data_IF_801112722696
#
_entry.id   IF_801112722696
#
_cell.length_a   1.000
_cell.length_b   1.000
_cell.length_c   1.000
_cell.angle_alpha   90.00
_cell.angle_beta   90.00
_cell.angle_gamma   90.00
#
_symmetry.space_group_name_H-M   'P 1'
#
loop_
_entity.id
_entity.type
_entity.pdbx_description
1 polymer ?
#
# COMPACT_ATOMS: atom_id res chain seq x y z
N UNK A 1 13.93 -26.05 -5.79
CA UNK A 1 14.30 -26.75 -7.09
C UNK A 1 13.53 -27.33 -8.09
N UNK A 2 13.46 -27.21 -8.86
CA UNK A 2 12.32 -27.88 -10.17
C UNK A 2 11.15 -29.14 -9.79
N UNK A 3 12.46 -29.98 -9.17
CA UNK A 3 11.89 -31.43 -8.32
C UNK A 3 11.06 -31.01 -7.68
N UNK A 4 11.08 -29.89 -6.33
CA UNK A 4 10.00 -30.29 -5.31
C UNK A 4 9.08 -29.10 -5.67
N UNK A 5 8.41 -28.62 -6.75
CA UNK A 5 7.65 -28.01 -7.54
C UNK A 5 7.05 -28.98 -7.77
N UNK A 6 7.81 -29.95 -8.90
CA UNK A 6 7.23 -30.76 -9.84
C UNK A 6 6.44 -31.83 -8.72
N UNK A 7 7.02 -32.68 -7.39
CA UNK A 7 6.23 -33.67 -6.74
C UNK A 7 5.12 -32.85 -6.13
N UNK A 8 5.16 -31.75 -5.48
CA UNK A 8 3.79 -30.52 -4.79
C UNK A 8 2.47 -30.58 -6.24
N UNK A 9 3.26 -30.49 -7.17
CA UNK A 9 1.98 -30.51 -8.21
C UNK A 9 1.05 -32.24 -8.43
N UNK A 10 1.83 -33.20 -8.50
CA UNK A 10 1.44 -34.29 -9.08
C UNK A 10 0.58 -34.49 -7.47
N UNK A 11 1.37 -34.46 -6.27
CA UNK A 11 0.57 -34.37 -5.42
C UNK A 11 -1.07 -33.85 -5.17
N UNK A 12 -1.12 -32.67 -5.69
CA UNK A 12 -2.34 -31.66 -6.02
C UNK A 12 -3.02 -32.31 -6.83
N UNK A 13 -2.56 -33.11 -8.00
CA UNK A 13 -3.29 -33.78 -8.92
C UNK A 13 -4.12 -35.05 -8.59
N UNK A 14 -2.95 -35.80 -7.74
CA UNK A 14 -3.64 -36.97 -6.71
C UNK A 14 -4.88 -36.99 -6.10
N UNK A 15 -5.43 -35.20 -5.14
CA UNK A 15 -6.03 -35.47 -4.46
C UNK A 15 -6.96 -34.51 -5.35
N UNK A 16 -7.49 -34.78 -6.64
CA UNK A 16 -8.54 -34.49 -7.08
C UNK A 16 -9.19 -35.39 -7.64
N UNK A 17 -11.05 -35.32 -7.37
CA UNK A 17 -11.80 -35.95 -7.84
C UNK A 17 -11.61 -35.89 -9.44
N UNK A 18 -12.00 -37.23 -9.64
CA UNK A 18 -12.05 -37.29 -11.38
C UNK A 18 -11.64 -36.18 -12.02
N UNK A 19 -12.12 -36.72 -13.84
CA UNK A 19 -12.06 -35.52 -14.42
C UNK A 19 -12.89 -34.38 -14.56
N UNK A 20 -13.96 -34.39 -14.09
CA UNK A 20 -14.92 -33.37 -13.94
C UNK A 20 -14.10 -32.12 -12.93
N UNK A 21 -13.43 -32.93 -11.63
CA UNK A 21 -13.29 -31.88 -10.60
C UNK A 21 -11.92 -30.78 -11.70
N UNK A 22 -11.01 -31.80 -12.30
CA UNK A 22 -9.65 -31.32 -13.23
C UNK A 22 -10.23 -30.38 -13.71
N UNK A 23 -11.12 -30.14 -14.59
CA UNK A 23 -11.27 -29.77 -15.46
C UNK A 23 -12.22 -28.45 -15.06
N UNK A 24 -13.23 -28.40 -14.05
CA UNK A 24 -13.18 -27.34 -13.66
C UNK A 24 -12.24 -26.23 -12.87
N UNK A 25 -11.09 -27.21 -12.07
CA UNK A 25 -9.88 -26.39 -11.20
C UNK A 25 -9.42 -25.94 -12.27
N UNK A 26 -9.33 -26.14 -13.63
CA UNK A 26 -8.50 -25.75 -14.69
C UNK A 26 -8.75 -24.05 -15.13
N UNK A 27 -10.27 -24.76 -15.75
CA UNK A 27 -11.37 -23.22 -16.17
C UNK A 27 -11.36 -22.37 -14.75
N UNK A 28 -11.72 -22.88 -13.40
CA UNK A 28 -11.22 -21.50 -12.18
C UNK A 28 -10.32 -20.68 -12.22
N UNK A 29 -9.29 -21.52 -12.78
CA UNK A 29 -7.53 -21.02 -13.19
C UNK A 29 -7.02 -20.44 -14.00
N UNK A 30 -7.84 -20.77 -14.97
CA UNK A 30 -7.92 -19.63 -16.24
C UNK A 30 -8.69 -18.49 -16.36
N UNK A 31 -9.72 -18.44 -15.16
CA UNK A 31 -10.63 -17.52 -15.27
C UNK A 31 -10.29 -16.47 -14.14
N UNK A 32 -9.70 -17.44 -13.03
CA UNK A 32 -8.66 -16.21 -12.11
C UNK A 32 -7.56 -15.37 -12.82
N UNK A 33 -6.68 -16.46 -13.89
CA UNK A 33 -5.65 -15.59 -14.79
C UNK A 33 -6.66 -14.49 -15.36
N UNK A 34 -7.43 -14.75 -16.39
CA UNK A 34 -8.15 -14.31 -16.89
C UNK A 34 -8.55 -12.57 -15.95
N UNK A 35 -8.96 -13.10 -15.50
CA UNK A 35 -9.65 -11.29 -14.13
C UNK A 35 -8.14 -10.70 -13.63
N UNK A 36 -7.46 -11.57 -13.18
CA UNK A 36 -5.65 -10.99 -13.18
C UNK A 36 -5.50 -9.73 -13.61
N UNK A 37 -5.55 -10.44 -15.13
CA UNK A 37 -4.93 -9.45 -16.05
C UNK A 37 -5.69 -8.49 -16.56
N UNK A 38 -6.99 -8.22 -15.83
CA UNK A 38 -7.75 -7.15 -16.12
C UNK A 38 -7.81 -5.59 -14.78
N UNK A 39 -6.42 -6.06 -13.78
CA UNK A 39 -5.90 -5.20 -13.25
C UNK A 39 -5.30 -4.91 -12.62
N UNK A 40 -4.44 -4.79 -13.66
CA UNK A 40 -3.02 -3.71 -13.85
C UNK A 40 -3.25 -2.77 -13.91
N UNK A 41 -2.65 -2.16 -14.97
CA UNK A 41 -2.95 -0.34 -15.24
C UNK A 41 -3.96 -0.52 -16.15
N UNK A 42 -4.61 -2.13 -16.33
CA UNK A 42 -6.67 -1.47 -17.14
C UNK A 42 -7.36 -1.17 -15.77
N UNK A 43 -7.24 -1.32 -14.48
CA UNK A 43 -7.97 -0.77 -13.61
C UNK A 43 -7.86 0.50 -13.68
N UNK A 44 -6.53 1.04 -13.86
CA UNK A 44 -6.34 2.25 -13.23
C UNK A 44 -7.83 3.50 -13.91
N UNK A 45 -7.62 4.94 -13.71
CA UNK A 45 -8.78 5.82 -14.14
C UNK A 45 -8.63 6.01 -15.24
N UNK A 46 -9.58 6.24 -16.52
CA UNK A 46 -9.39 7.14 -17.76
C UNK A 46 -8.91 8.44 -17.32
N UNK A 47 -8.42 8.97 -17.85
CA UNK A 47 -7.76 10.31 -17.94
C UNK A 47 -9.22 11.11 -17.98
N UNK A 48 -10.34 10.73 -18.35
CA UNK A 48 -11.36 11.82 -18.14
C UNK A 48 -12.25 11.50 -16.61
N UNK A 49 -12.07 10.49 -15.85
CA UNK A 49 -12.58 9.55 -14.89
C UNK A 49 -11.12 10.61 -13.88
N UNK A 50 -10.02 10.65 -13.97
CA UNK A 50 -9.22 11.15 -13.61
C UNK A 50 -9.44 13.03 -12.92
N UNK A 51 -10.01 13.29 -14.14
CA UNK A 51 -10.32 14.81 -14.11
C UNK A 51 -10.89 14.91 -13.38
N UNK A 52 -12.33 14.42 -13.76
CA UNK A 52 -13.73 14.59 -12.70
C UNK A 52 -13.36 14.26 -10.73
N UNK A 53 -12.22 13.12 -10.66
CA UNK A 53 -11.87 12.96 -9.24
C UNK A 53 -10.94 13.77 -8.90
N UNK A 54 -10.59 15.11 -9.70
CA UNK A 54 -9.63 16.17 -9.16
C UNK A 54 -10.49 16.76 -9.25
N UNK A 55 -11.81 17.16 -9.78
CA UNK A 55 -12.46 18.46 -9.97
C UNK A 55 -13.62 18.30 -8.68
N UNK A 56 -13.63 17.21 -8.18
CA UNK A 56 -14.61 17.02 -7.11
C UNK A 56 -14.05 16.97 -6.16
N UNK A 57 -15.28 18.13 -5.07
CA UNK A 57 -15.15 18.79 -3.53
C UNK A 57 -16.06 17.70 -2.81
N UNK A 58 -15.53 17.67 -2.29
CA UNK A 58 -15.93 16.75 -1.09
C UNK A 58 -16.70 17.77 0.13
N UNK A 59 -18.00 17.53 1.15
CA UNK A 59 -18.38 18.53 1.57
C UNK A 59 -16.76 18.96 2.98
N UNK A 60 -16.22 17.68 3.35
CA UNK A 60 -14.99 17.48 4.11
C UNK A 60 -13.89 16.97 3.25
N UNK A 61 -12.94 18.04 3.25
CA UNK A 61 -11.92 18.04 2.48
C UNK A 61 -10.65 17.40 3.07
N UNK A 62 -10.40 16.67 3.83
CA UNK A 62 -9.64 15.96 5.32
C UNK A 62 -8.16 15.60 4.31
N UNK A 63 -7.05 16.41 4.99
CA UNK A 63 -5.60 15.67 4.89
C UNK A 63 -4.98 14.73 5.38
N UNK A 64 -4.85 13.77 4.39
CA UNK A 64 -4.62 12.56 4.74
C UNK A 64 -2.66 12.78 4.48
N UNK A 65 -2.28 12.19 5.91
CA UNK A 65 -0.98 12.01 5.52
C UNK A 65 -0.08 10.77 5.77
N UNK A 66 0.32 10.40 4.48
CA UNK A 66 0.86 9.04 4.43
C UNK A 66 2.16 9.01 5.12
N UNK A 67 2.67 7.83 5.70
CA UNK A 67 3.78 7.41 6.69
C UNK A 67 4.94 6.59 5.83
N UNK A 68 5.91 7.27 5.29
CA UNK A 68 7.03 6.04 4.79
C UNK A 68 7.90 5.75 5.46
N UNK A 69 8.11 4.98 6.27
CA UNK A 69 9.58 4.92 6.57
C UNK A 69 11.02 4.44 5.72
N UNK A 70 11.91 5.31 5.63
CA UNK A 70 12.69 4.68 4.48
C UNK A 70 13.98 3.80 5.30
N UNK A 71 14.38 3.08 4.82
CA UNK A 71 15.71 2.52 4.95
C UNK A 71 16.53 1.65 3.70
N UNK A 72 17.24 1.92 3.42
CA UNK A 72 18.34 1.48 2.28
C UNK A 72 17.44 1.15 1.13
N UNK A 73 16.42 2.11 0.75
CA UNK A 73 15.54 1.32 -0.13
C UNK A 73 15.96 1.58 -1.49
N UNK A 74 15.77 0.40 -2.26
CA UNK A 74 16.33 0.72 -3.91
C UNK A 74 15.58 1.15 -4.58
N UNK A 75 16.41 2.38 -5.66
CA UNK A 75 16.38 3.55 -6.52
C UNK A 75 14.80 3.06 -7.09
N UNK A 76 14.31 1.91 -7.63
CA UNK A 76 13.89 1.84 -8.46
C UNK A 76 12.26 1.44 -7.96
N UNK A 77 12.39 1.09 -6.52
CA UNK A 77 11.11 1.26 -5.62
C UNK A 77 11.12 2.43 -4.98
N UNK A 78 12.23 3.31 -4.67
CA UNK A 78 11.46 4.22 -4.02
C UNK A 78 11.12 5.41 -5.42
N UNK A 79 11.60 5.54 -6.69
CA UNK A 79 10.76 5.85 -7.56
C UNK A 79 9.45 5.70 -7.75
N UNK A 80 8.98 4.52 -8.10
CA UNK A 80 8.06 3.51 -8.45
C UNK A 80 6.72 3.76 -6.88
N UNK A 81 7.38 4.08 -5.79
CA UNK A 81 6.60 4.36 -4.90
C UNK A 81 6.10 6.04 -4.57
N UNK A 82 6.73 7.33 -4.87
CA UNK A 82 6.93 8.68 -4.73
C UNK A 82 6.11 8.86 -5.99
N UNK A 83 6.08 8.41 -7.76
CA UNK A 83 5.75 8.72 -8.61
C UNK A 83 3.97 8.37 -8.08
N UNK A 84 3.87 6.82 -7.69
CA UNK A 84 2.01 6.53 -7.06
C UNK A 84 1.86 7.74 -6.33
N UNK A 85 2.41 8.05 -5.16
CA UNK A 85 1.80 8.63 -4.65
C UNK A 85 2.05 10.35 -5.14
N UNK A 86 2.23 10.98 -5.85
CA UNK A 86 2.20 11.89 -6.92
C UNK A 86 1.23 11.64 -8.03
N UNK A 87 0.67 10.71 -8.86
CA UNK A 87 -0.51 10.59 -9.03
C UNK A 87 -1.51 10.30 -8.81
N UNK A 88 -1.92 10.61 -7.66
CA UNK A 88 -2.95 10.55 -6.58
C UNK A 88 -4.08 11.72 -7.57
N UNK A 89 -5.38 11.26 -7.82
CA UNK A 89 -6.31 12.36 -8.33
C UNK A 89 -6.82 12.82 -6.95
N UNK A 90 -6.72 12.29 -6.12
CA UNK A 90 -6.91 13.33 -4.65
C UNK A 90 -5.76 13.74 -4.34
N UNK A 91 -6.08 15.38 -4.37
CA UNK A 91 -4.94 16.13 -4.23
C UNK A 91 -4.35 16.43 -2.64
N UNK A 92 -5.39 16.54 -1.77
CA UNK A 92 -4.69 16.82 0.07
C UNK A 92 -4.47 15.57 0.54
N UNK A 93 -2.82 15.61 0.29
CA UNK A 93 -2.59 14.33 1.09
C UNK A 93 -1.28 15.61 1.09
N UNK A 94 -0.19 14.79 2.30
CA UNK A 94 1.38 14.76 2.26
C UNK A 94 1.67 13.44 2.62
N UNK A 95 2.98 13.75 2.36
CA UNK A 95 3.84 12.56 2.47
C UNK A 95 5.15 12.94 3.19
N UNK A 96 4.96 11.86 4.66
CA UNK A 96 6.16 12.03 5.70
C UNK A 96 7.17 11.23 5.08
N UNK A 97 8.08 11.28 5.27
CA UNK A 97 9.76 10.57 5.09
C UNK A 97 10.33 10.80 5.69
N UNK A 98 10.98 9.34 6.86
CA UNK A 98 11.55 9.66 7.59
C UNK A 98 12.71 8.85 7.36
N UNK A 99 14.06 9.03 6.60
CA UNK A 99 14.95 8.25 6.40
C UNK A 99 15.89 8.09 7.75
N UNK A 100 15.90 6.57 7.47
CA UNK A 100 17.20 6.20 8.68
C UNK A 100 18.38 5.51 7.56
N UNK A 101 18.30 5.53 6.28
CA UNK A 101 19.58 5.16 5.73
C UNK A 101 20.70 5.28 5.79
N UNK A 102 22.07 4.20 5.92
CA UNK A 102 23.03 4.60 6.11
C UNK A 102 24.08 5.19 4.69
N UNK A 103 25.22 6.01 5.12
CA UNK A 103 25.87 6.77 4.53
C UNK A 103 26.54 6.04 2.66
N UNK A 104 26.00 4.31 2.42
CA UNK A 104 26.48 4.12 1.23
C UNK A 104 24.97 4.24 0.58
N UNK A 105 24.00 4.79 0.69
CA UNK A 105 23.01 5.30 0.10
C UNK A 105 22.23 6.15 -0.01
N UNK A 106 22.93 7.25 -0.14
CA UNK A 106 23.02 8.66 -0.36
C UNK A 106 21.80 9.00 -1.22
N UNK A 107 21.49 8.55 -2.25
CA UNK A 107 21.13 8.90 -3.60
C UNK A 107 19.11 8.52 -3.42
N UNK A 108 18.68 8.33 -1.87
CA UNK A 108 17.69 8.47 -0.85
C UNK A 108 17.25 9.76 -0.35
N UNK A 109 18.22 10.20 -0.13
CA UNK A 109 17.90 11.94 0.40
C UNK A 109 18.35 12.53 -1.46
N UNK A 110 18.73 12.31 -2.04
CA UNK A 110 18.91 12.82 -3.46
C UNK A 110 17.99 12.86 -4.06
N UNK A 111 16.75 11.50 -4.58
CA UNK A 111 15.82 11.04 -4.91
C UNK A 111 14.74 12.04 -4.12
N UNK A 112 14.63 11.96 -2.92
CA UNK A 112 13.42 12.46 -1.96
C UNK A 112 13.41 14.04 -1.89
N UNK A 113 14.71 14.98 -2.19
CA UNK A 113 15.05 16.14 -2.40
C UNK A 113 14.24 16.46 -3.55
N UNK A 114 14.31 16.22 -4.81
CA UNK A 114 14.16 15.99 -6.31
C UNK A 114 12.66 15.92 -5.95
N UNK A 115 11.48 15.40 -5.29
CA UNK A 115 10.40 14.68 -5.28
C UNK A 115 10.05 15.80 -4.30
N UNK A 116 10.90 16.52 -3.36
CA UNK A 116 9.90 17.04 -2.03
C UNK A 116 9.77 18.63 -3.00
N UNK A 117 10.52 19.03 -4.32
CA UNK A 117 10.25 20.71 -5.18
C UNK A 117 8.86 20.27 -6.05
N UNK A 118 9.37 18.83 -6.46
CA UNK A 118 8.45 18.66 -7.52
C UNK A 118 6.82 18.83 -6.95
N UNK A 119 6.98 18.26 -5.55
CA UNK A 119 5.55 18.02 -4.98
C UNK A 119 4.69 19.47 -4.79
N UNK A 120 5.68 20.37 -4.71
CA UNK A 120 5.23 22.03 -4.00
C UNK A 120 5.33 21.70 -2.50
N UNK A 121 5.67 21.01 -1.59
CA UNK A 121 5.65 21.15 -0.49
C UNK A 121 4.84 20.14 0.33
N UNK A 122 3.88 19.45 -1.06
CA UNK A 122 3.18 18.11 0.08
C UNK A 122 4.18 16.86 0.28
N UNK A 123 5.36 17.13 0.20
CA UNK A 123 6.14 15.76 0.60
C UNK A 123 7.38 16.32 1.42
N UNK A 124 7.07 15.87 3.00
CA UNK A 124 8.10 16.45 4.16
C UNK A 124 9.41 15.35 4.31
N UNK A 125 10.31 15.55 4.48
CA UNK A 125 11.16 14.51 4.50
C UNK A 125 12.38 14.89 5.51
N UNK A 126 12.76 13.82 6.43
CA UNK A 126 13.59 14.10 7.17
C UNK A 126 15.06 12.91 7.64
N UNK A 127 16.14 13.48 7.45
CA UNK A 127 17.27 12.62 7.64
C UNK A 127 17.05 11.75 9.03
N UNK A 128 17.14 10.64 9.45
CA UNK A 128 17.36 10.16 10.73
C UNK A 128 19.30 10.16 10.90
N UNK A 129 19.41 10.17 12.59
CA UNK A 129 21.14 10.50 12.36
C UNK A 129 21.31 8.76 12.71
N UNK A 130 19.63 7.93 13.00
CA UNK A 130 20.40 6.56 12.98
C UNK A 130 19.12 5.84 12.35
N UNK A 131 19.25 4.54 11.40
CA UNK A 131 18.11 3.92 11.55
C UNK A 131 17.36 3.26 13.31
N UNK A 132 16.15 3.66 13.61
CA UNK A 132 15.19 3.23 14.77
C UNK A 132 14.50 2.10 14.41
N UNK A 133 14.58 1.48 13.24
CA UNK A 133 13.54 -0.16 13.19
C UNK A 133 12.31 0.99 12.82
N UNK A 134 11.43 -0.38 12.11
CA UNK A 134 10.37 -0.03 11.37
C UNK A 134 9.80 0.75 11.98
N UNK A 135 9.25 0.23 13.00
CA UNK A 135 8.19 0.99 14.47
C UNK A 135 9.00 2.45 14.55
N UNK A 136 9.92 2.76 14.70
CA UNK A 136 10.79 4.08 15.39
C UNK A 136 10.47 4.98 14.27
N UNK A 137 10.99 4.21 12.80
CA UNK A 137 11.31 5.66 11.82
C UNK A 137 9.62 5.48 11.21
N UNK A 138 8.90 4.84 11.48
CA UNK A 138 7.36 5.45 11.33
C UNK A 138 7.06 6.38 12.48
N UNK A 139 7.51 6.15 13.96
CA UNK A 139 7.26 7.17 14.67
C UNK A 139 7.79 8.49 14.38
N UNK A 140 8.80 8.32 13.59
CA UNK A 140 9.58 10.07 13.23
C UNK A 140 8.45 10.48 11.86
N UNK A 141 8.00 9.50 11.34
CA UNK A 141 7.55 10.37 9.77
C UNK A 141 5.85 10.97 10.89
N UNK A 142 5.38 10.41 11.77
CA UNK A 142 3.89 10.59 12.40
C UNK A 142 4.54 11.89 13.22
N UNK A 143 5.61 12.06 13.41
CA UNK A 143 5.87 13.41 13.95
C UNK A 143 5.50 15.15 12.73
N UNK A 144 6.09 14.48 11.56
CA UNK A 144 6.21 14.66 10.50
C UNK A 144 4.49 15.53 10.18
N UNK A 145 3.86 14.45 10.18
CA UNK A 145 2.61 14.25 9.86
C UNK A 145 1.36 15.58 10.40
N UNK A 146 0.52 16.53 9.77
CA UNK A 146 -0.21 17.11 10.26
C UNK A 146 -2.21 17.00 9.95
N UNK A 147 -2.06 15.90 8.41
CA UNK A 147 -3.34 15.37 8.72
C UNK A 147 -3.92 14.76 9.57
N UNK A 148 -5.09 14.90 9.39
CA UNK A 148 -6.61 14.82 10.08
C UNK A 148 -6.34 12.68 9.98
N UNK A 149 -6.27 12.34 8.84
CA UNK A 149 -6.03 10.93 9.13
C UNK A 149 -4.33 10.54 8.60
N UNK A 150 -4.24 9.23 9.00
CA UNK A 150 -2.97 8.76 9.39
C UNK A 150 -2.81 7.39 8.43
N UNK A 151 -2.15 7.42 6.81
CA UNK A 151 -1.41 6.01 6.34
C UNK A 151 -0.52 5.72 6.41
N UNK A 152 -0.61 4.32 6.60
CA UNK A 152 0.69 3.74 6.69
C UNK A 152 0.88 2.78 5.59
N UNK A 153 1.96 3.55 4.96
CA UNK A 153 2.40 2.53 3.62
C UNK A 153 3.96 2.25 3.69
N UNK A 154 4.38 1.41 2.65
CA UNK A 154 5.66 0.74 2.69
C UNK A 154 6.91 1.47 1.28
N UNK A 155 8.10 1.40 1.42
CA UNK A 155 8.32 2.10 0.21
C UNK A 155 8.44 1.36 -1.10
N UNK A 156 8.11 0.02 -0.68
CA UNK A 156 8.60 -0.82 -2.13
C UNK A 156 7.24 -1.51 -2.31
N UNK A 157 5.98 -0.80 -2.06
CA UNK A 157 4.54 -0.70 -2.51
C UNK A 157 4.49 0.35 -3.41
N UNK A 158 3.09 0.44 -4.11
CA UNK A 158 2.84 1.24 -5.22
C UNK A 158 0.71 1.34 -4.98
N UNK A 159 0.64 2.81 -4.63
CA UNK A 159 -0.77 3.14 -4.48
C UNK A 159 -1.35 3.14 -5.84
N UNK A 160 -2.80 2.38 -6.41
CA UNK A 160 -3.76 2.96 -6.96
C UNK A 160 -3.85 4.21 -7.24
N UNK A 161 -4.06 4.93 -8.48
CA UNK A 161 -3.86 6.32 -8.47
C UNK A 161 -5.41 6.97 -7.95
N UNK A 162 -6.79 6.29 -7.79
CA UNK A 162 -7.99 6.63 -6.85
C UNK A 162 -7.79 6.59 -5.84
N UNK A 163 -7.11 5.72 -4.82
CA UNK A 163 -7.21 5.27 -3.33
C UNK A 163 -7.51 5.98 -2.61
N UNK A 164 -6.56 7.49 -2.69
CA UNK A 164 -7.18 8.42 -1.69
C UNK A 164 -8.36 9.36 -1.78
N UNK A 165 -8.60 9.14 -3.44
CA UNK A 165 -10.43 9.50 -3.83
C UNK A 165 -11.86 8.61 -3.02
N UNK A 166 -11.23 7.25 -3.45
CA UNK A 166 -12.58 6.79 -2.85
C UNK A 166 -12.65 6.22 -1.35
N UNK A 167 -11.22 6.84 -0.77
CA UNK A 167 -11.18 7.01 0.68
C UNK A 167 -11.72 8.02 1.43
N UNK A 168 -11.44 9.16 0.80
CA UNK A 168 -12.14 10.90 1.14
C UNK A 168 -13.79 10.42 0.88
N UNK A 169 -14.05 9.71 -0.36
CA UNK A 169 -15.34 9.13 -0.40
C UNK A 169 -16.25 8.68 0.48
N UNK A 170 -15.59 7.49 1.08
CA UNK A 170 -15.96 7.10 2.02
C UNK A 170 -16.21 7.39 4.07
N UNK A 171 -15.08 8.17 3.79
CA UNK A 171 -15.53 9.23 4.89
C UNK A 171 -16.34 10.26 4.93
N UNK A 172 -16.33 10.85 3.67
CA UNK A 172 -18.04 11.66 3.43
C UNK A 172 -18.92 11.29 3.51
N UNK A 173 -18.98 9.70 2.69
CA UNK A 173 -20.31 9.16 2.74
C UNK A 173 -21.02 8.03 3.86
N UNK A 174 -19.75 7.85 5.18
CA UNK A 174 -19.83 6.63 5.94
C UNK A 174 -19.72 6.93 7.06
N UNK A 175 -18.83 8.09 6.86
CA UNK A 175 -18.19 8.43 8.46
C UNK A 175 -17.24 7.32 9.08
N UNK A 176 -16.38 6.86 7.76
CA UNK A 176 -15.53 5.71 7.83
C UNK A 176 -14.43 6.26 9.23
N UNK A 177 -13.72 5.79 9.99
CA UNK A 177 -12.72 6.23 10.91
C UNK A 177 -11.19 5.64 11.06
N UNK A 178 -11.88 4.08 10.08
CA UNK A 178 -10.55 3.16 9.48
C UNK A 178 -10.68 2.23 7.70
N UNK A 179 -10.08 2.71 7.14
CA UNK A 179 -10.26 1.97 5.86
C UNK A 179 -8.88 1.42 5.56
N UNK A 180 -9.41 0.10 4.60
CA UNK A 180 -7.76 -0.90 4.05
C UNK A 180 -8.66 -1.04 2.87
N UNK A 181 -7.71 -1.37 1.97
CA UNK A 181 -8.54 -1.75 0.19
C UNK A 181 -7.44 -2.74 0.23
N UNK A 182 -8.10 -3.77 -0.77
CA UNK A 182 -7.58 -5.08 -1.74
C UNK A 182 -6.36 -4.45 -2.17
N UNK A 183 -5.91 -5.87 -2.26
CA UNK A 183 -4.26 -5.84 -2.53
C UNK A 183 -3.49 -6.79 -3.52
N UNK A 184 -2.97 -6.65 -4.83
CA UNK A 184 -2.18 -7.55 -5.46
C UNK A 184 -0.66 -7.44 -5.14
N UNK A 185 0.25 -8.44 -5.45
CA UNK A 185 1.39 -8.90 -5.87
C UNK A 185 1.56 -8.86 -7.22
N UNK A 186 2.52 -7.88 -7.97
CA UNK A 186 3.33 -8.09 -8.77
C UNK A 186 4.71 -8.45 -9.10
N UNK A 187 5.15 -8.78 -10.56
CA UNK A 187 6.45 -9.00 -10.89
C UNK A 187 7.41 -7.65 -10.82
N UNK A 188 8.33 -7.41 -9.87
CA UNK A 188 9.01 -6.36 -10.29
C UNK A 188 9.03 -5.82 -11.09
N UNK A 189 8.79 -4.43 -11.59
CA UNK A 189 9.41 -3.67 -13.08
C UNK A 189 7.87 -3.57 -13.96
N UNK A 190 6.95 -4.81 -13.42
CA UNK A 190 5.19 -5.07 -14.41
C UNK A 190 3.91 -4.89 -13.85
N UNK A 191 3.37 -3.87 -13.35
CA UNK A 191 2.63 -3.93 -12.49
C UNK A 191 1.60 -4.61 -13.35
N UNK A 192 1.39 -5.55 -14.65
CA UNK A 192 0.35 -5.92 -15.20
C UNK A 192 0.46 -7.79 -15.40
N UNK A 193 1.89 -7.90 -14.53
CA UNK A 193 2.24 -9.79 -14.00
C UNK A 193 2.17 -9.53 -12.78
N UNK A 194 0.99 -10.04 -12.50
CA UNK A 194 0.05 -9.99 -11.21
C UNK A 194 0.87 -11.28 -11.04
N UNK A 195 0.66 -11.62 -9.53
CA UNK A 195 0.89 -12.83 -9.17
C UNK A 195 0.00 -13.51 -8.14
N UNK A 196 -0.41 -12.39 -7.28
CA UNK A 196 -1.27 -12.96 -6.56
C UNK A 196 -2.73 -11.57 -6.04
N UNK A 197 -3.65 -11.96 -5.60
CA UNK A 197 -4.91 -11.63 -5.62
C UNK A 197 -5.40 -11.35 -4.02
N UNK A 198 -5.65 -10.80 -3.11
CA UNK A 198 -5.96 -10.86 -1.81
C UNK A 198 -7.06 -9.56 -1.76
N UNK A 199 -8.16 -10.59 -2.38
CA UNK A 199 -9.59 -9.72 -1.90
C UNK A 199 -10.12 -9.99 -0.49
N UNK A 200 -10.15 -8.60 -0.14
CA UNK A 200 -10.40 -8.86 1.61
C UNK A 200 -11.70 -8.38 1.81
N UNK A 201 -12.12 -9.24 3.00
CA UNK A 201 -13.74 -9.59 3.29
C UNK A 201 -13.99 -8.04 4.04
N UNK A 202 -15.23 -7.47 4.14
CA UNK A 202 -15.81 -6.37 5.36
C UNK A 202 -15.25 -6.87 6.72
N UNK A 203 -15.20 -6.25 7.62
CA UNK A 203 -14.72 -5.93 9.03
C UNK A 203 -15.16 -7.82 9.75
N UNK A 204 -14.13 -8.22 9.84
CA UNK A 204 -13.93 -9.54 10.38
C UNK A 204 -13.21 -9.90 11.42
N UNK A 205 -14.35 -9.57 12.51
CA UNK A 205 -12.93 -9.47 13.93
C UNK A 205 -12.19 -10.87 14.42
N UNK A 206 -13.02 -11.73 13.87
CA UNK A 206 -12.10 -13.10 14.32
C UNK A 206 -11.09 -13.54 12.77
N UNK A 207 -11.10 -13.35 11.99
CA UNK A 207 -10.09 -13.43 11.01
C UNK A 207 -8.91 -12.51 11.20
N UNK A 208 -9.37 -10.97 11.99
CA UNK A 208 -8.25 -9.98 12.15
C UNK A 208 -7.55 -10.62 13.19
N UNK A 209 -8.04 -11.51 14.40
CA UNK A 209 -7.44 -12.26 15.55
C UNK A 209 -6.25 -13.30 15.12
N UNK A 210 -6.61 -13.67 13.48
CA UNK A 210 -5.57 -14.71 13.52
C UNK A 210 -4.66 -14.32 12.18
N UNK A 211 -5.37 -13.37 11.06
CA UNK A 211 -4.51 -13.06 10.08
C UNK A 211 -4.18 -11.22 9.63
N UNK A 212 -3.51 -10.52 10.21
CA UNK A 212 -3.35 -9.30 9.30
C UNK A 212 -4.28 -9.10 8.17
N UNK A 213 -5.24 -9.11 7.86
CA UNK A 213 -5.42 -8.95 6.45
C UNK A 213 -5.99 -7.63 5.88
N UNK A 214 -6.16 -6.17 7.08
CA UNK A 214 -6.53 -5.32 6.32
C UNK A 214 -5.09 -3.92 6.09
N UNK A 215 -4.28 -4.86 6.46
CA UNK A 215 -2.74 -4.31 5.42
C UNK A 215 -2.78 -4.90 4.16
N UNK A 216 -2.14 -4.20 3.08
CA UNK A 216 -2.03 -3.03 2.61
C UNK A 216 -2.75 -2.54 1.96
N UNK A 217 -3.22 -0.99 1.77
CA UNK A 217 -2.92 -0.01 2.39
C UNK A 217 -3.99 0.68 3.65
N UNK A 218 -3.46 0.28 4.59
CA UNK A 218 -4.53 0.94 5.85
C UNK A 218 -4.77 2.45 6.21
N UNK A 219 -5.72 3.39 5.85
CA UNK A 219 -5.59 5.05 6.60
C UNK A 219 -6.58 4.46 7.59
N UNK A 220 -5.97 5.57 8.66
CA UNK A 220 -7.14 5.59 9.84
C UNK A 220 -7.44 7.20 10.23
N UNK A 221 -8.27 7.41 11.13
CA UNK A 221 -8.31 8.32 12.03
C UNK A 221 -7.43 9.35 12.47
N UNK A 222 -6.75 10.19 12.43
CA UNK A 222 -5.79 10.62 13.71
C UNK A 222 -6.03 10.07 15.26
N UNK A 223 -7.40 10.50 15.47
CA UNK A 223 -7.90 10.77 16.53
C UNK A 223 -7.52 9.15 17.52
N UNK A 224 -7.57 8.25 16.51
CA UNK A 224 -7.66 6.42 17.42
C UNK A 224 -6.07 6.38 17.47
N UNK A 225 -5.22 7.25 17.54
CA UNK A 225 -3.79 7.26 18.18
C UNK A 225 -3.76 8.27 19.09
N UNK A 226 -4.51 8.95 19.92
CA UNK A 226 -4.97 9.84 21.10
C UNK A 226 -5.09 8.83 22.55
N UNK A 227 -3.78 9.11 22.95
CA UNK A 227 -3.71 8.55 24.14
C UNK A 227 -2.76 6.70 24.42
N UNK A 228 -2.34 6.62 22.97
CA UNK A 228 -1.34 5.45 22.97
C UNK A 228 -0.29 5.76 22.95
N UNK A 229 0.77 4.31 22.94
CA UNK A 229 1.99 4.51 22.52
C UNK A 229 2.83 4.65 21.47
N UNK A 230 2.04 4.57 20.21
CA UNK A 230 1.88 5.02 18.74
C UNK A 230 2.68 3.32 18.77
N UNK A 231 3.33 3.71 17.43
CA UNK A 231 4.16 2.17 17.22
C UNK A 231 5.30 1.92 18.00
N UNK A 232 5.71 0.71 18.23
CA UNK A 232 6.63 -0.24 19.65
C UNK A 232 6.82 -0.59 19.08
N UNK A 233 8.44 -1.33 18.77
CA UNK A 233 10.29 -1.26 18.57
C UNK A 233 9.91 -3.10 18.76
N UNK A 234 9.54 -3.74 20.01
CA UNK A 234 8.97 -4.99 20.54
C UNK A 234 7.92 -5.64 19.26
N UNK A 235 8.03 -4.96 18.80
CA UNK A 235 6.48 -5.95 17.67
C UNK A 235 7.18 -5.31 16.15
N UNK A 236 8.40 -4.68 15.96
CA UNK A 236 9.07 -4.77 14.57
C UNK A 236 8.96 -6.03 13.89
N UNK A 237 8.59 -5.68 12.77
CA UNK A 237 7.86 -7.02 11.95
C UNK A 237 6.59 -7.49 11.75
N UNK A 238 5.97 -7.06 12.93
CA UNK A 238 4.47 -7.37 13.47
C UNK A 238 3.93 -6.00 13.76
N UNK A 239 4.49 -4.84 13.28
CA UNK A 239 4.23 -3.34 14.00
C UNK A 239 2.78 -2.45 13.46
N UNK A 240 2.42 -3.58 12.32
CA UNK A 240 1.03 -3.07 11.52
C UNK A 240 -0.31 -4.11 12.37
N UNK A 241 -0.50 -4.41 12.98
CA UNK A 241 -0.70 -5.71 13.54
C UNK A 241 -2.00 -5.49 14.59
#
# INVERSE_FOLDING_TARGET
SAMHFALRQKERLANCGGPKDIARKLANKKDQKSKMRSYGTDSFPTPERAAEERETKFERMVKISILVPLWNTPKDFLVEMLDSVMNQTYENWELCLADGSDAEHTYVEEICAEYKERSKGRIVYQKLEKNEGIAGNTNQCYKLATGEYIGLFDHDDILHPSVLFEYVKAINEQGADYLYCDETTFQSGDINKMLTMHFKPDYAPDNLRANNYICHFSVFARELLEGTELFRTKFDGSQDH
#
